data_IF_907419562070
#
_entry.id   IF_907419562070
#
_cell.length_a   1.000
_cell.length_b   1.000
_cell.length_c   1.000
_cell.angle_alpha   90.00
_cell.angle_beta   90.00
_cell.angle_gamma   90.00
#
_symmetry.space_group_name_H-M   'P 1'
#
loop_
_entity.id
_entity.type
_entity.pdbx_description
1 polymer ?
#
# COMPACT_ATOMS: atom_id res chain seq x y z
N UNK A 1 19.07 -51.28 52.89
CA UNK A 1 20.10 -51.59 51.83
C UNK A 1 20.67 -50.64 50.60
N UNK A 2 21.74 -50.81 50.26
CA UNK A 2 22.42 -49.22 49.86
C UNK A 2 22.32 -49.08 48.34
N UNK A 3 22.57 -47.66 47.82
CA UNK A 3 23.22 -47.04 46.82
C UNK A 3 23.05 -47.71 45.42
N UNK A 4 22.35 -46.75 44.78
CA UNK A 4 23.36 -46.51 43.41
C UNK A 4 22.96 -45.50 42.85
N UNK A 5 23.67 -44.48 43.17
CA UNK A 5 24.08 -42.77 42.26
C UNK A 5 24.29 -43.60 40.19
N UNK A 6 23.67 -42.56 39.91
CA UNK A 6 24.05 -42.14 38.24
C UNK A 6 24.54 -41.22 38.30
N UNK A 7 25.59 -39.93 38.56
CA UNK A 7 25.83 -39.04 38.30
C UNK A 7 26.02 -38.99 36.71
N UNK A 8 25.74 -38.20 36.22
CA UNK A 8 26.38 -37.34 34.66
C UNK A 8 26.45 -36.04 34.68
N UNK A 9 27.17 -35.12 35.54
CA UNK A 9 28.42 -35.04 34.71
C UNK A 9 28.05 -34.31 33.08
N UNK A 10 28.42 -32.90 33.16
CA UNK A 10 28.77 -31.70 33.20
C UNK A 10 28.81 -30.75 32.02
N UNK A 11 28.68 -29.41 32.60
CA UNK A 11 28.45 -28.54 31.71
C UNK A 11 29.36 -28.47 30.45
N UNK A 12 28.76 -27.79 29.78
CA UNK A 12 29.18 -27.09 28.28
C UNK A 12 28.75 -25.33 27.97
N UNK A 13 29.31 -24.71 28.87
CA UNK A 13 29.11 -23.26 28.83
C UNK A 13 30.47 -22.85 27.77
N UNK A 14 29.53 -22.44 26.93
CA UNK A 14 30.74 -21.98 25.76
C UNK A 14 30.42 -20.61 25.46
N UNK A 15 30.29 -19.27 26.05
CA UNK A 15 29.91 -18.15 25.93
C UNK A 15 31.06 -17.58 25.59
N UNK A 16 31.12 -17.32 24.30
CA UNK A 16 33.04 -16.76 23.65
C UNK A 16 32.07 -14.78 23.89
N UNK A 17 32.42 -14.19 24.16
CA UNK A 17 32.31 -12.75 23.88
C UNK A 17 33.36 -12.30 22.98
N UNK A 18 32.99 -11.79 21.74
CA UNK A 18 33.89 -11.27 20.69
C UNK A 18 33.12 -10.38 20.48
N UNK A 19 33.56 -9.37 21.78
CA UNK A 19 33.61 -7.81 21.57
C UNK A 19 34.07 -7.27 19.91
N UNK A 20 32.80 -6.84 19.28
CA UNK A 20 32.91 -6.76 17.61
C UNK A 20 32.20 -5.55 17.54
N UNK A 21 32.38 -4.40 17.59
CA UNK A 21 31.98 -2.96 17.89
C UNK A 21 30.86 -2.99 16.19
N UNK A 22 29.63 -2.72 16.95
CA UNK A 22 28.50 -2.65 16.22
C UNK A 22 28.33 -1.32 15.81
N UNK A 23 28.90 -1.24 14.32
CA UNK A 23 28.41 0.13 13.30
C UNK A 23 27.03 -0.14 12.75
N UNK A 24 26.42 0.69 13.48
CA UNK A 24 24.93 0.98 13.33
C UNK A 24 24.57 1.25 11.97
N UNK A 25 25.16 0.94 10.77
CA UNK A 25 24.70 1.40 9.42
C UNK A 25 23.74 1.35 9.52
N UNK A 26 22.96 2.84 9.68
CA UNK A 26 21.86 3.31 9.40
C UNK A 26 21.28 3.09 7.81
N UNK A 27 20.72 1.73 7.68
CA UNK A 27 20.17 1.34 6.97
C UNK A 27 19.22 -0.29 7.39
N UNK A 28 18.23 -0.08 7.94
CA UNK A 28 17.37 -0.81 8.26
C UNK A 28 16.92 -1.26 6.55
N UNK A 29 17.27 -1.98 5.80
CA UNK A 29 17.08 -3.02 4.72
C UNK A 29 15.80 -3.34 5.34
N UNK A 30 14.61 -3.14 4.40
CA UNK A 30 13.41 -3.30 3.93
C UNK A 30 13.74 -4.87 4.16
N UNK A 31 14.03 -5.49 4.62
CA UNK A 31 14.10 -7.10 5.00
C UNK A 31 12.69 -8.15 4.43
N UNK A 32 12.57 -8.14 2.94
CA UNK A 32 11.03 -8.29 3.01
C UNK A 32 10.85 -10.22 2.71
N UNK A 33 11.29 -10.72 4.29
CA UNK A 33 10.62 -11.51 4.16
C UNK A 33 9.22 -10.89 5.24
N UNK A 34 8.29 -10.86 5.08
CA UNK A 34 7.02 -10.82 5.65
C UNK A 34 7.14 -11.82 6.44
N UNK A 35 7.08 -11.72 7.90
CA UNK A 35 7.95 -12.45 9.32
C UNK A 35 6.54 -13.97 9.19
N UNK A 36 6.13 -14.25 8.44
CA UNK A 36 4.65 -15.36 8.47
C UNK A 36 4.78 -16.22 7.24
N UNK A 37 5.55 -15.79 6.16
CA UNK A 37 5.31 -16.36 4.56
C UNK A 37 6.11 -17.46 5.11
N UNK A 38 5.83 -18.83 4.63
CA UNK A 38 7.00 -20.35 5.15
C UNK A 38 6.59 -20.92 3.88
N UNK A 39 7.82 -21.17 3.53
CA UNK A 39 7.74 -22.77 2.47
C UNK A 39 8.70 -23.86 2.87
N UNK A 40 7.32 -24.89 3.16
CA UNK A 40 7.92 -26.08 3.36
C UNK A 40 8.17 -27.28 2.38
N UNK A 41 9.07 -28.08 2.93
CA UNK A 41 8.69 -29.22 1.86
C UNK A 41 7.95 -30.66 2.68
N UNK A 42 7.44 -30.99 1.61
CA UNK A 42 6.70 -32.51 2.68
C UNK A 42 8.15 -33.80 2.89
N UNK A 43 7.64 -34.51 3.65
CA UNK A 43 8.69 -35.44 4.30
C UNK A 43 9.37 -35.93 2.97
N UNK A 44 8.05 -36.51 2.48
CA UNK A 44 8.44 -37.18 1.22
C UNK A 44 9.41 -36.36 -0.18
N UNK A 45 9.64 -35.67 0.06
CA UNK A 45 10.54 -34.49 -0.94
C UNK A 45 9.59 -34.00 -2.21
N UNK A 46 8.28 -34.39 -2.05
CA UNK A 46 7.55 -34.37 -3.39
C UNK A 46 6.76 -33.40 -3.52
N UNK A 47 6.25 -32.03 -2.65
CA UNK A 47 5.71 -31.62 -2.68
C UNK A 47 6.38 -30.41 -1.60
N UNK A 48 6.03 -29.56 -2.72
CA UNK A 48 6.14 -27.77 -2.13
C UNK A 48 4.80 -27.23 -1.49
N UNK A 49 5.38 -26.78 0.09
CA UNK A 49 3.76 -26.38 0.83
C UNK A 49 4.18 -24.71 0.91
N UNK A 50 3.20 -24.42 0.43
CA UNK A 50 3.90 -22.66 1.01
C UNK A 50 2.41 -21.85 1.88
N UNK A 51 2.85 -21.65 3.07
CA UNK A 51 1.66 -20.79 4.03
C UNK A 51 1.91 -19.00 3.43
N UNK A 52 0.83 -18.85 2.89
CA UNK A 52 0.80 -17.35 2.83
C UNK A 52 0.06 -16.55 2.97
N UNK A 53 -0.59 -15.86 4.55
CA UNK A 53 -0.95 -15.43 5.09
C UNK A 53 -1.66 -14.26 4.77
N UNK A 54 -2.78 -13.01 4.65
CA UNK A 54 -3.14 -12.01 3.80
C UNK A 54 -2.36 -11.20 5.10
N UNK A 55 -1.45 -9.81 5.18
CA UNK A 55 -0.96 -9.09 6.05
C UNK A 55 -2.10 -8.28 6.46
N UNK A 56 -2.33 -8.28 7.35
CA UNK A 56 -3.13 -7.39 8.11
C UNK A 56 -2.15 -5.98 8.48
N UNK A 57 -2.74 -4.45 7.94
CA UNK A 57 -2.25 -2.90 8.31
C UNK A 57 -2.62 -2.97 9.14
N UNK A 58 -1.35 -2.56 9.92
CA UNK A 58 -1.30 -2.22 11.51
C UNK A 58 -1.71 -0.64 11.67
N UNK A 59 -2.12 -0.52 12.44
CA UNK A 59 -3.27 0.60 12.82
C UNK A 59 -2.44 2.33 13.09
N UNK A 60 -0.98 1.46 13.99
CA UNK A 60 -0.13 2.93 13.99
C UNK A 60 0.39 3.24 12.98
N UNK A 61 0.40 2.92 11.74
CA UNK A 61 0.87 2.96 10.44
C UNK A 61 0.01 4.03 9.61
N UNK A 62 -1.49 3.98 10.04
CA UNK A 62 -2.41 4.62 9.56
C UNK A 62 -2.51 6.18 9.69
N UNK A 63 -3.35 6.97 9.13
CA UNK A 63 -3.39 8.49 9.59
C UNK A 63 -5.11 8.04 9.92
N UNK A 64 -5.31 9.07 10.65
CA UNK A 64 -6.93 9.71 10.78
C UNK A 64 -7.19 10.73 10.01
N UNK A 65 -8.59 10.26 9.43
CA UNK A 65 -9.38 10.83 8.67
C UNK A 65 -9.45 12.30 8.97
N UNK A 66 -9.29 13.30 7.91
CA UNK A 66 -9.47 14.68 8.27
C UNK A 66 -11.02 15.12 9.26
N UNK A 67 -11.24 15.93 9.57
CA UNK A 67 -12.59 16.42 10.39
C UNK A 67 -13.32 16.72 9.34
N UNK A 68 -14.70 16.28 9.53
CA UNK A 68 -15.58 16.81 8.13
C UNK A 68 -16.09 17.85 8.91
N UNK A 69 -16.05 19.25 7.89
CA UNK A 69 -16.41 20.58 8.45
C UNK A 69 -17.91 20.50 8.65
N UNK A 70 -18.85 20.42 9.39
CA UNK A 70 -20.13 20.81 10.10
C UNK A 70 -20.05 21.98 9.61
N UNK A 71 -21.11 22.30 8.87
CA UNK A 71 -21.53 23.58 8.71
C UNK A 71 -23.24 23.66 9.02
N UNK A 72 -23.11 24.27 10.27
CA UNK A 72 -24.16 24.39 11.25
C UNK A 72 -25.42 25.41 10.52
N UNK A 73 -25.33 25.61 8.96
CA UNK A 73 -26.66 26.33 8.45
C UNK A 73 -27.40 25.14 8.52
N UNK A 74 -29.20 25.25 8.58
CA UNK A 74 -30.23 24.61 7.98
C UNK A 74 -30.02 24.23 6.61
N UNK A 75 -29.64 25.48 5.80
CA UNK A 75 -29.10 25.12 4.53
C UNK A 75 -27.70 25.19 4.36
N UNK A 76 -27.42 24.29 3.78
CA UNK A 76 -25.91 23.79 3.16
C UNK A 76 -25.32 25.21 2.02
N UNK A 77 -24.85 26.22 3.03
CA UNK A 77 -25.10 27.39 1.51
C UNK A 77 -23.62 27.67 1.24
N UNK A 78 -22.75 27.30 2.31
CA UNK A 78 -21.00 27.88 1.94
C UNK A 78 -20.32 27.31 1.05
N UNK A 79 -21.23 26.23 0.24
CA UNK A 79 -20.16 26.03 -0.83
C UNK A 79 -20.91 26.40 -2.14
N UNK A 80 -22.17 27.18 -1.91
CA UNK A 80 -22.55 27.96 -3.28
C UNK A 80 -22.24 28.47 -4.39
N UNK A 81 -21.18 29.53 -3.83
CA UNK A 81 -20.50 30.20 -4.52
C UNK A 81 -19.24 29.73 -5.93
N UNK A 82 -18.58 28.65 -4.91
CA UNK A 82 -17.60 27.35 -5.54
C UNK A 82 -18.61 26.80 -6.60
N UNK A 83 -19.65 26.07 -6.32
CA UNK A 83 -20.85 25.42 -7.18
C UNK A 83 -21.16 26.19 -8.32
N UNK A 84 -21.43 27.67 -8.32
CA UNK A 84 -21.47 28.26 -9.39
C UNK A 84 -20.52 28.82 -10.30
N UNK A 85 -19.55 29.30 -9.08
CA UNK A 85 -18.33 28.84 -10.35
C UNK A 85 -17.71 28.17 -11.13
N UNK A 86 -18.36 27.37 -11.12
CA UNK A 86 -18.04 25.67 -11.83
C UNK A 86 -18.99 26.18 -12.88
N UNK A 87 -20.32 26.39 -13.57
CA UNK A 87 -21.11 26.43 -13.85
C UNK A 87 -20.90 27.81 -15.06
N UNK A 88 -20.27 29.04 -14.43
CA UNK A 88 -19.71 29.88 -15.33
C UNK A 88 -18.84 29.22 -16.76
N UNK A 89 -19.38 29.81 -18.23
CA UNK A 89 -18.98 29.85 -19.15
C UNK A 89 -17.39 30.10 -19.28
N UNK A 90 -16.22 29.54 -19.72
CA UNK A 90 -15.01 29.63 -19.78
C UNK A 90 -14.22 29.88 -21.06
N UNK A 91 -13.40 30.44 -21.58
CA UNK A 91 -12.93 30.12 -22.94
C UNK A 91 -12.10 28.59 -22.71
N UNK A 92 -12.46 28.19 -24.21
CA UNK A 92 -11.40 26.83 -24.13
C UNK A 92 -10.24 27.15 -23.50
N UNK A 93 -9.09 28.19 -23.68
CA UNK A 93 -7.98 28.03 -23.83
C UNK A 93 -7.76 27.67 -22.03
N UNK A 94 -8.63 28.49 -21.30
CA UNK A 94 -8.54 28.03 -19.68
C UNK A 94 -8.60 26.77 -19.51
N UNK A 95 -9.77 26.66 -19.88
CA UNK A 95 -10.51 24.86 -19.35
C UNK A 95 -9.51 24.22 -19.53
N UNK A 96 -8.51 24.44 -20.68
CA UNK A 96 -7.45 23.30 -20.95
C UNK A 96 -6.18 23.68 -20.05
N UNK A 97 -5.61 24.57 -19.92
CA UNK A 97 -5.39 24.73 -19.00
C UNK A 97 -5.44 24.19 -17.37
N UNK A 98 -6.57 24.43 -17.01
CA UNK A 98 -6.89 24.14 -15.71
C UNK A 98 -7.40 22.57 -15.51
N UNK A 99 -7.74 21.84 -16.69
CA UNK A 99 -7.68 20.43 -16.72
C UNK A 99 -6.10 19.80 -16.71
N UNK A 100 -5.01 20.50 -17.73
CA UNK A 100 -4.13 20.33 -17.52
C UNK A 100 -3.18 20.04 -16.11
N UNK A 101 -3.62 21.24 -15.40
CA UNK A 101 -2.96 21.18 -13.99
C UNK A 101 -3.93 19.94 -12.94
N UNK A 102 -4.92 20.08 -13.08
CA UNK A 102 -5.38 18.78 -11.90
C UNK A 102 -5.59 17.62 -12.70
N UNK A 103 -5.20 17.36 -13.95
CA UNK A 103 -4.95 15.65 -14.34
C UNK A 103 -3.48 15.64 -14.32
N UNK A 104 -2.47 16.76 -14.72
CA UNK A 104 -0.83 16.96 -14.66
C UNK A 104 -0.91 15.73 -15.95
N UNK A 105 -1.85 16.23 -17.24
CA UNK A 105 -1.22 16.35 -18.29
C UNK A 105 -1.16 16.86 -19.47
N UNK A 106 -0.47 16.64 -20.74
CA UNK A 106 0.14 17.92 -21.57
C UNK A 106 -1.37 17.93 -22.12
N UNK A 107 -0.97 19.19 -22.68
CA UNK A 107 -2.62 20.26 -23.65
C UNK A 107 -2.88 19.87 -24.72
N UNK A 108 -1.80 18.71 -25.69
CA UNK A 108 -2.12 18.14 -26.47
C UNK A 108 -3.55 17.16 -26.29
N UNK A 109 -3.77 16.67 -24.80
CA UNK A 109 -4.77 15.59 -25.10
C UNK A 109 -6.27 16.33 -25.36
N UNK A 110 -6.30 17.68 -24.65
CA UNK A 110 -7.92 18.45 -24.73
C UNK A 110 -7.88 19.27 -25.60
N UNK A 111 -7.37 18.92 -27.15
CA UNK A 111 -7.72 19.28 -28.50
C UNK A 111 -8.59 17.97 -29.16
N UNK A 112 -9.56 18.58 -29.63
CA UNK A 112 -10.44 17.41 -30.20
C UNK A 112 -9.54 17.27 -31.46
N UNK A 113 -9.70 15.73 -31.54
CA UNK A 113 -9.50 15.11 -32.44
C UNK A 113 -10.38 14.81 -34.03
N UNK A 114 -10.72 14.99 -34.94
CA UNK A 114 -10.70 15.04 -36.24
C UNK A 114 -11.42 14.20 -35.89
N UNK A 115 -10.81 12.61 -36.06
CA UNK A 115 -11.38 11.46 -36.50
C UNK A 115 -11.95 10.58 -35.69
N UNK A 116 -11.61 10.36 -33.92
CA UNK A 116 -12.42 9.89 -33.30
C UNK A 116 -13.59 10.61 -32.50
N UNK A 117 -14.65 10.77 -33.52
CA UNK A 117 -15.59 11.76 -32.10
C UNK A 117 -16.79 11.04 -31.54
N UNK A 118 -16.35 9.59 -31.86
CA UNK A 118 -17.36 8.30 -31.16
C UNK A 118 -16.70 7.51 -30.40
N UNK A 119 -16.97 6.94 -28.94
CA UNK A 119 -16.65 6.17 -28.83
C UNK A 119 -16.42 5.09 -29.60
N UNK A 120 -15.88 4.21 -29.66
CA UNK A 120 -16.38 2.49 -30.39
C UNK A 120 -16.37 1.83 -29.61
N UNK A 121 -17.91 0.88 -30.24
CA UNK A 121 -18.53 -0.27 -29.69
C UNK A 121 -17.42 -1.37 -29.60
N UNK A 122 -16.94 -1.46 -28.44
CA UNK A 122 -15.59 -2.16 -27.73
C UNK A 122 -16.82 -3.05 -27.20
N UNK A 123 -16.48 -4.73 -27.33
CA UNK A 123 -17.27 -5.15 -26.65
C UNK A 123 -16.15 -5.75 -24.97
N UNK A 124 -17.07 -5.90 -24.08
CA UNK A 124 -16.18 -6.11 -22.89
C UNK A 124 -15.47 -7.54 -23.09
N UNK A 125 -14.18 -7.19 -22.52
CA UNK A 125 -13.31 -8.51 -22.19
C UNK A 125 -14.21 -9.72 -21.22
N UNK A 126 -14.63 -9.00 -20.15
CA UNK A 126 -15.42 -10.13 -19.28
C UNK A 126 -16.47 -10.17 -19.12
N UNK A 127 -17.74 -11.04 -20.07
CA UNK A 127 -19.39 -10.83 -20.42
C UNK A 127 -20.16 -11.36 -19.04
N UNK A 128 -19.17 -11.56 -17.57
CA UNK A 128 -20.29 -12.09 -17.04
C UNK A 128 -20.03 -11.41 -15.54
N UNK A 129 -19.35 -9.76 -15.71
CA UNK A 129 -18.58 -9.06 -15.03
C UNK A 129 -19.39 -7.45 -15.10
#
# INVERSE_FOLDING_TARGET
>A
MAFRLLKSKSGITNAVPRAGKVFWSLRQAYSSRKLEEQITVTDDGSTIVCWHPEPHFPYECSRPLPPQQETHATLKIQSLDEVRSVFVEKKQEFVRQELMSLTYTTKHRWFPRSRDKYAKNTPSDREYL
#
